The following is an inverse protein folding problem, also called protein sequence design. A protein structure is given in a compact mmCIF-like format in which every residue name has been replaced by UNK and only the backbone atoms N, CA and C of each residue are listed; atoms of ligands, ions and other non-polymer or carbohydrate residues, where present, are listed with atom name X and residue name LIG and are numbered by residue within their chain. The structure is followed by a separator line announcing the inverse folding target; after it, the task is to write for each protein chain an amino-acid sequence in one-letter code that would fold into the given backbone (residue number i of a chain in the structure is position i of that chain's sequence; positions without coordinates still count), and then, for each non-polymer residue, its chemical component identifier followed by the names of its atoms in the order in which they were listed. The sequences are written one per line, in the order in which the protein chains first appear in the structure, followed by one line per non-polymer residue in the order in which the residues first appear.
data_IF_182791873913
#
_entry.id   IF_182791873913
#
_cell.length_a   1.000
_cell.length_b   1.000
_cell.length_c   1.000
_cell.angle_alpha   90.00
_cell.angle_beta   90.00
_cell.angle_gamma   90.00
#
_symmetry.space_group_name_H-M   'P 1'
#
loop_
_entity.id
_entity.type
_entity.pdbx_description
1 polymer ?
#
# COMPACT_ATOMS: atom_id res chain seq x y z
N UNK A 1 -10.81 -2.54 -7.23
CA UNK A 1 -10.46 -2.58 -5.65
C UNK A 1 -9.42 -0.90 -5.14
N UNK A 2 -8.63 -0.58 -6.31
CA UNK A 2 -8.74 1.08 -5.88
C UNK A 2 -9.09 1.95 -5.34
N UNK A 3 -10.49 2.17 -6.44
CA UNK A 3 -11.45 3.23 -6.72
C UNK A 3 -12.83 2.78 -5.21
N UNK A 4 -12.38 1.62 -4.35
CA UNK A 4 -13.30 1.47 -3.24
C UNK A 4 -12.51 1.57 -2.01
N UNK A 5 -11.16 1.54 -2.43
CA UNK A 5 -9.79 1.47 -1.18
C UNK A 5 -9.69 2.88 -0.93
N UNK A 6 -9.99 4.08 -2.24
CA UNK A 6 -9.18 5.47 -2.27
C UNK A 6 -9.96 6.65 -0.95
N UNK A 7 -11.58 6.24 -0.86
CA UNK A 7 -11.78 7.37 -0.16
C UNK A 7 -11.46 6.63 1.32
N UNK A 8 -11.21 5.75 1.74
CA UNK A 8 -10.97 5.08 2.95
C UNK A 8 -9.80 5.67 3.21
N UNK A 9 -8.91 5.45 1.88
CA UNK A 9 -7.48 6.08 2.45
C UNK A 9 -7.07 7.52 2.85
N UNK A 10 -8.79 8.22 1.47
CA UNK A 10 -8.31 9.76 1.63
C UNK A 10 -8.86 10.30 2.87
N UNK A 11 -10.02 9.70 3.71
CA UNK A 11 -10.19 10.07 5.08
C UNK A 11 -9.46 9.36 5.92
N UNK A 12 -9.05 8.16 6.59
CA UNK A 12 -7.39 8.12 7.19
C UNK A 12 -6.70 9.09 7.04
N UNK A 13 -6.12 9.17 5.92
CA UNK A 13 -5.28 10.46 5.89
C UNK A 13 -5.25 11.78 6.56
N UNK A 14 -7.04 12.32 6.16
CA UNK A 14 -6.85 13.12 6.84
C UNK A 14 -7.66 12.98 8.05
N UNK A 15 -7.67 12.03 8.69
CA UNK A 15 -7.77 12.03 10.30
C UNK A 15 -6.60 11.55 11.00
N UNK A 16 -5.61 11.51 10.18
CA UNK A 16 -4.11 10.94 10.95
C UNK A 16 -3.15 11.88 10.68
N UNK A 17 -3.29 13.08 10.47
CA UNK A 17 -2.88 14.16 9.94
C UNK A 17 -3.12 15.44 10.80
N UNK A 18 -2.52 15.43 12.42
CA UNK A 18 -2.73 16.93 12.98
C UNK A 18 -2.70 18.18 12.63
N UNK A 19 -1.94 18.33 11.73
CA UNK A 19 -0.78 19.53 11.38
C UNK A 19 -1.26 19.88 10.17
N UNK A 20 -2.10 21.07 9.48
CA UNK A 20 -2.70 21.08 7.99
C UNK A 20 -1.59 21.33 7.49
N UNK A 21 -0.78 22.24 7.11
CA UNK A 21 0.31 22.54 6.42
C UNK A 21 0.96 21.33 5.70
N UNK A 22 1.13 20.51 6.79
CA UNK A 22 2.00 19.26 5.77
C UNK A 22 1.03 18.34 5.00
N UNK A 23 -0.21 18.53 4.94
CA UNK A 23 -1.21 17.76 4.56
C UNK A 23 -0.94 17.74 2.84
N UNK A 24 -1.06 18.92 2.46
CA UNK A 24 -0.58 18.79 0.55
C UNK A 24 0.79 17.50 0.56
N UNK A 25 1.37 17.61 1.24
CA UNK A 25 3.26 17.17 1.11
C UNK A 25 2.88 15.65 1.48
N UNK A 26 1.96 15.00 2.20
CA UNK A 26 1.75 13.90 2.62
C UNK A 26 0.88 13.45 1.76
N UNK A 27 0.07 14.12 1.32
CA UNK A 27 -0.87 13.75 -0.16
C UNK A 27 -0.05 13.46 -1.37
N UNK A 28 0.79 14.27 -1.72
CA UNK A 28 1.39 14.18 -2.51
C UNK A 28 2.81 13.02 -2.77
N UNK A 29 3.25 12.79 -1.78
CA UNK A 29 4.10 12.11 -1.05
C UNK A 29 3.29 10.33 -1.51
N UNK A 30 2.04 10.35 -1.11
CA UNK A 30 1.11 9.40 -1.07
C UNK A 30 1.30 8.61 -2.48
N UNK A 31 0.58 9.90 -2.98
CA UNK A 31 0.32 9.93 -4.66
C UNK A 31 1.56 9.86 -5.56
N UNK A 32 2.64 9.76 -5.53
CA UNK A 32 3.50 9.51 -5.70
C UNK A 32 4.37 8.02 -5.89
N UNK A 33 4.55 7.57 -4.24
CA UNK A 33 4.50 6.24 -4.04
C UNK A 33 3.21 5.36 -4.68
N UNK A 34 2.13 5.63 -4.62
CA UNK A 34 0.79 5.01 -6.00
C UNK A 34 1.72 4.81 -7.21
N UNK A 35 1.96 6.07 -7.78
CA UNK A 35 2.19 5.55 -8.91
C UNK A 35 3.42 5.30 -9.67
N UNK A 36 4.53 4.89 -8.51
CA UNK A 36 5.65 4.17 -8.49
C UNK A 36 5.32 2.45 -8.62
N UNK A 37 4.33 2.35 -7.85
CA UNK A 37 3.87 1.09 -7.75
C UNK A 37 2.81 0.53 -9.00
N UNK A 38 2.42 2.00 -10.22
CA UNK A 38 1.83 1.24 -11.18
C UNK A 38 2.51 1.19 -11.98
N UNK A 39 3.64 2.44 -12.14
CA UNK A 39 4.34 2.26 -12.92
C UNK A 39 5.26 0.96 -12.91
N UNK A 40 5.71 0.63 -12.10
CA UNK A 40 6.67 -0.70 -11.76
C UNK A 40 6.07 -1.94 -11.88
N UNK A 41 4.88 -2.21 -10.75
CA UNK A 41 4.35 -3.43 -11.09
C UNK A 41 3.01 -3.04 -12.09
N UNK A 42 2.25 -2.62 -12.69
CA UNK A 42 1.49 -2.71 -13.77
C UNK A 42 1.53 -3.56 -15.10
N UNK A 43 2.45 -3.00 -15.90
CA UNK A 43 3.03 -3.23 -16.83
C UNK A 43 3.81 -4.98 -17.20
N UNK A 44 4.61 -5.11 -15.63
CA UNK A 44 4.69 -5.94 -15.51
C UNK A 44 3.87 -7.70 -14.98
N UNK A 45 2.54 -7.03 -14.07
CA UNK A 45 1.64 -8.36 -14.17
C UNK A 45 1.09 -8.06 -15.23
N UNK A 46 0.62 -7.25 -15.84
CA UNK A 46 -0.40 -7.27 -17.11
C UNK A 46 0.21 -7.90 -18.19
N UNK A 47 1.47 -7.93 -18.39
CA UNK A 47 2.17 -8.58 -19.78
C UNK A 47 2.20 -9.97 -19.49
N UNK A 48 2.54 -10.52 -18.11
CA UNK A 48 2.41 -12.00 -17.12
C UNK A 48 0.72 -12.42 -17.60
N UNK A 49 -0.01 -11.52 -17.28
CA UNK A 49 -1.87 -11.57 -17.51
C UNK A 49 -2.26 -12.13 -18.98
N UNK A 50 -1.51 -11.27 -19.49
CA UNK A 50 -1.64 -12.04 -21.56
C UNK A 50 -1.17 -13.34 -21.89
N UNK A 51 -0.39 -14.11 -20.75
CA UNK A 51 -0.30 -15.77 -20.71
C UNK A 51 -0.38 -16.45 -20.53
N UNK A 52 -0.51 -15.92 -18.72
CA UNK A 52 -1.83 -17.23 -17.60
C UNK A 52 -2.09 -15.74 -17.07
N UNK A 53 -3.73 -16.30 -17.16
CA UNK A 53 -4.29 -15.44 -15.05
C UNK A 53 -3.58 -15.76 -14.19
N UNK A 54 -3.54 -17.71 -13.83
CA UNK A 54 -2.75 -18.00 -12.60
C UNK A 54 -1.74 -17.40 -12.42
N UNK A 55 -0.68 -17.63 -13.44
CA UNK A 55 0.57 -16.67 -13.35
C UNK A 55 0.74 -15.14 -13.03
N UNK A 56 -0.56 -14.37 -13.41
CA UNK A 56 -0.37 -12.74 -12.93
C UNK A 56 -0.92 -12.62 -11.88
N UNK A 57 -2.43 -13.41 -11.28
CA UNK A 57 -2.64 -13.63 -9.72
C UNK A 57 -1.68 -13.87 -8.70
N UNK A 58 -0.41 -15.02 -9.18
CA UNK A 58 0.88 -15.64 -8.31
C UNK A 58 1.44 -14.16 -8.13
N UNK A 59 1.99 -13.55 -9.31
CA UNK A 59 2.69 -12.82 -9.43
C UNK A 59 2.24 -11.20 -8.44
N UNK A 60 0.30 -11.02 -8.46
CA UNK A 60 -0.09 -10.20 -7.97
C UNK A 60 0.46 -10.21 -5.99
N UNK A 61 -0.10 -11.62 -5.67
CA UNK A 61 0.04 -12.02 -4.67
C UNK A 61 1.51 -12.16 -3.95
N UNK A 62 2.52 -12.14 -4.63
CA UNK A 62 4.20 -11.96 -4.55
C UNK A 62 4.38 -11.14 -4.37
N UNK A 63 4.02 -9.87 -5.07
CA UNK A 63 3.69 -7.80 -4.78
C UNK A 63 3.76 -8.01 -4.04
N UNK A 64 2.08 -8.57 -3.16
CA UNK A 64 1.87 -8.30 -1.83
C UNK A 64 2.43 -9.03 -0.58
N UNK A 65 3.06 -9.66 -1.13
CA UNK A 65 3.85 -10.45 0.06
C UNK A 65 4.73 -9.78 1.29
N UNK A 66 5.21 -8.53 1.00
CA UNK A 66 5.87 -8.01 1.79
C UNK A 66 5.30 -7.04 2.85
N UNK A 67 4.22 -7.05 2.85
CA UNK A 67 2.96 -6.36 3.40
C UNK A 67 2.76 -7.09 4.92
N UNK A 68 3.07 -8.96 4.66
CA UNK A 68 3.13 -9.82 5.83
C UNK A 68 4.01 -9.23 6.95
N UNK A 69 5.31 -9.31 6.46
CA UNK A 69 6.21 -9.16 7.39
C UNK A 69 6.25 -8.00 8.04
N UNK A 70 5.88 -6.74 7.41
CA UNK A 70 5.64 -5.19 7.65
C UNK A 70 4.41 -5.68 8.66
N UNK A 71 3.51 -6.15 8.52
CA UNK A 71 2.29 -6.26 9.93
C UNK A 71 2.61 -6.56 10.85
N UNK A 72 3.49 -8.07 10.34
CA UNK A 72 3.87 -8.72 11.84
C UNK A 72 4.67 -7.58 12.45
N UNK A 73 5.97 -6.94 11.84
CA UNK A 73 6.59 -6.16 13.02
C UNK A 73 6.05 -5.23 13.31
N UNK A 74 4.80 -4.38 13.16
CA UNK A 74 4.22 -3.11 13.75
C UNK A 74 3.29 -3.78 14.99
N UNK A 75 3.01 -4.93 14.77
CA UNK A 75 2.46 -5.68 15.57
C UNK A 75 2.74 -6.05 17.25
N UNK A 76 3.95 -6.60 16.55
CA UNK A 76 5.28 -7.19 17.64
C UNK A 76 5.14 -6.13 18.50
N UNK A 77 5.62 -4.90 17.37
CA UNK A 77 6.29 -3.28 18.18
C UNK A 77 5.28 -3.32 19.66
N UNK A 78 4.25 -3.01 19.28
CA UNK A 78 3.43 -2.81 19.43
C UNK A 78 2.59 -3.53 20.80
N UNK A 79 3.02 -4.61 21.19
CA UNK A 79 3.06 -5.79 21.89
C UNK A 79 3.65 -5.88 23.12
N UNK A 80 5.07 -5.31 22.84
CA UNK A 80 6.16 -4.84 23.82
C UNK A 80 6.15 -3.79 24.24
N UNK A 81 5.64 -2.55 23.80
CA UNK A 81 4.98 -1.46 24.41
C UNK A 81 3.91 -1.28 25.23
N UNK A 82 2.75 -2.51 25.02
CA UNK A 82 1.79 -2.47 25.78
C UNK A 82 2.07 -3.34 27.30
N UNK A 83 3.41 -4.12 27.33
CA UNK A 83 3.92 -4.57 28.42
C UNK A 83 5.34 -4.48 28.96
N UNK A 84 5.42 -3.07 29.78
CA UNK A 84 6.62 -2.60 30.11
C UNK A 84 7.22 -3.83 31.06
#
# INVERSE_FOLDING_TARGET
LRNIADPLHTAWLNLSIDEPQVRATIFSVSGQADAVGQIAGGPVVGATGNRSIRAALLSSALLLSPLLPLYGITILKGRIQRNP
#
